data_IF_553000146796
#
_entry.id   IF_553000146796
#
_cell.length_a   1.000
_cell.length_b   1.000
_cell.length_c   1.000
_cell.angle_alpha   90.00
_cell.angle_beta   90.00
_cell.angle_gamma   90.00
#
_symmetry.space_group_name_H-M   'P 1'
#
loop_
_entity.id
_entity.type
_entity.pdbx_description
1 polymer ?
#
# COMPACT_ATOMS: atom_id res chain seq x y z
N UNK A 1 -45.18 25.36 -18.37
CA UNK A 1 -43.69 25.31 -18.71
C UNK A 1 -43.10 25.55 -20.12
N UNK A 2 -42.45 26.49 -20.09
CA UNK A 2 -42.01 27.39 -22.02
C UNK A 2 -40.75 26.26 -21.89
N UNK A 3 -40.98 25.96 -23.42
CA UNK A 3 -39.60 25.11 -24.14
C UNK A 3 -38.27 25.61 -23.48
N UNK A 4 -38.24 26.84 -23.54
CA UNK A 4 -36.87 27.85 -23.05
C UNK A 4 -36.46 27.87 -21.55
N UNK A 5 -38.12 27.43 -20.37
CA UNK A 5 -37.84 27.38 -19.39
C UNK A 5 -37.26 26.07 -18.60
N UNK A 6 -37.19 25.25 -19.60
CA UNK A 6 -36.58 23.50 -19.75
C UNK A 6 -35.38 23.39 -20.22
N UNK A 7 -34.95 24.29 -20.96
CA UNK A 7 -33.55 24.31 -21.38
C UNK A 7 -32.83 25.08 -20.41
N UNK A 8 -33.08 26.45 -20.11
CA UNK A 8 -32.50 27.13 -19.22
C UNK A 8 -32.02 26.07 -17.66
N UNK A 9 -33.07 25.83 -17.04
CA UNK A 9 -32.73 24.77 -15.86
C UNK A 9 -31.91 23.90 -16.20
N UNK A 10 -31.53 23.50 -17.65
CA UNK A 10 -30.95 22.09 -18.17
C UNK A 10 -29.46 22.47 -18.26
N UNK A 11 -29.34 24.20 -18.58
CA UNK A 11 -27.89 24.77 -18.42
C UNK A 11 -27.25 24.75 -17.47
N UNK A 12 -28.35 24.91 -16.29
CA UNK A 12 -28.20 25.73 -14.91
C UNK A 12 -27.33 24.22 -14.34
N UNK A 13 -28.14 23.33 -14.51
CA UNK A 13 -27.86 21.72 -13.64
C UNK A 13 -26.61 21.05 -14.04
N UNK A 14 -26.12 21.79 -15.53
CA UNK A 14 -25.04 21.33 -16.22
C UNK A 14 -23.74 22.16 -15.73
N UNK A 15 -24.25 23.63 -15.44
CA UNK A 15 -23.36 24.40 -14.94
C UNK A 15 -22.65 23.77 -13.45
N UNK A 16 -23.78 23.43 -12.39
CA UNK A 16 -23.54 22.83 -11.85
C UNK A 16 -22.99 22.26 -11.53
N UNK A 17 -23.52 20.75 -11.94
CA UNK A 17 -22.08 19.08 -12.13
C UNK A 17 -20.44 19.50 -12.77
N UNK A 18 -20.36 20.78 -13.69
CA UNK A 18 -19.22 20.97 -14.36
C UNK A 18 -18.30 21.30 -12.80
N UNK A 19 -19.43 22.63 -12.04
CA UNK A 19 -18.25 23.18 -11.13
C UNK A 19 -17.96 22.27 -10.06
N UNK A 20 -18.78 21.52 -9.86
CA UNK A 20 -18.38 20.18 -8.94
C UNK A 20 -17.59 19.42 -9.19
N UNK A 21 -17.49 18.88 -10.34
CA UNK A 21 -16.56 17.97 -11.27
C UNK A 21 -14.97 19.10 -11.16
N UNK A 22 -15.17 20.39 -11.12
CA UNK A 22 -13.80 21.06 -11.21
C UNK A 22 -13.28 20.96 -9.71
N UNK A 23 -14.21 21.71 -8.72
CA UNK A 23 -13.59 21.34 -7.27
C UNK A 23 -12.84 19.73 -6.68
N UNK A 24 -13.68 19.02 -7.16
CA UNK A 24 -13.03 17.29 -7.42
C UNK A 24 -11.73 17.39 -7.47
N UNK A 25 -11.61 17.43 -9.19
CA UNK A 25 -10.38 17.31 -9.75
C UNK A 25 -9.10 18.70 -9.18
N UNK A 26 -9.56 19.87 -8.76
CA UNK A 26 -8.60 20.94 -8.05
C UNK A 26 -8.08 20.30 -6.24
N UNK A 27 -9.28 19.57 -6.18
CA UNK A 27 -8.66 19.07 -4.79
C UNK A 27 -8.32 17.80 -5.08
N UNK A 28 -8.10 17.02 -5.87
CA UNK A 28 -7.30 15.87 -5.95
C UNK A 28 -5.92 16.43 -6.35
N UNK A 29 -5.39 17.46 -7.31
CA UNK A 29 -5.08 17.97 -7.56
C UNK A 29 -3.73 18.77 -6.24
N UNK A 30 -4.69 19.46 -5.16
CA UNK A 30 -4.26 19.75 -4.08
C UNK A 30 -3.66 18.29 -2.80
N UNK A 31 -3.93 17.64 -2.89
CA UNK A 31 -3.66 16.27 -2.10
C UNK A 31 -2.57 15.86 -3.00
N UNK A 32 -2.42 15.54 -3.99
CA UNK A 32 -1.33 15.38 -4.93
C UNK A 32 -0.24 15.89 -4.69
N UNK A 33 -0.18 17.76 -4.97
CA UNK A 33 1.02 18.66 -4.45
C UNK A 33 1.48 18.65 -3.40
N UNK A 34 0.47 18.15 -2.40
CA UNK A 34 0.85 18.28 -1.07
C UNK A 34 1.19 17.16 -0.03
N UNK A 35 1.26 15.81 -1.43
CA UNK A 35 1.79 14.61 -0.96
C UNK A 35 3.31 14.61 -1.43
N UNK A 36 3.95 14.61 0.10
CA UNK A 36 5.69 15.02 0.08
C UNK A 36 5.83 13.73 -0.81
N UNK A 37 7.07 14.02 -1.53
CA UNK A 37 7.93 13.24 -2.29
C UNK A 37 7.11 12.30 -3.27
N UNK A 38 6.03 12.87 -4.09
CA UNK A 38 6.18 12.57 -5.32
C UNK A 38 6.26 13.56 -6.21
N UNK A 39 7.18 13.04 -7.13
CA UNK A 39 7.15 13.95 -8.64
C UNK A 39 6.73 12.87 -9.98
N UNK A 40 6.05 13.30 -10.45
CA UNK A 40 5.16 12.65 -12.16
C UNK A 40 6.51 12.30 -12.95
N UNK A 41 7.30 13.07 -12.52
CA UNK A 41 8.54 13.16 -13.41
C UNK A 41 9.86 12.56 -13.15
N UNK A 42 9.78 11.96 -11.97
CA UNK A 42 11.06 11.08 -11.48
C UNK A 42 10.81 9.77 -12.35
N UNK A 43 12.91 9.87 -12.94
CA UNK A 43 12.94 8.47 -13.34
C UNK A 43 12.68 7.27 -12.59
N UNK A 44 12.22 6.28 -12.66
CA UNK A 44 12.47 4.89 -12.23
C UNK A 44 14.16 4.40 -12.21
N UNK A 45 14.76 3.90 -11.18
CA UNK A 45 15.88 2.88 -11.47
C UNK A 45 15.69 2.06 -12.57
N UNK A 46 16.37 1.58 -13.74
CA UNK A 46 15.78 0.42 -13.90
C UNK A 46 16.24 -0.97 -13.96
N UNK A 47 15.16 -2.27 -14.31
CA UNK A 47 15.01 -3.42 -13.52
C UNK A 47 16.74 -4.29 -14.06
N UNK A 48 17.50 -4.36 -13.09
CA UNK A 48 18.32 -5.24 -13.29
C UNK A 48 19.78 -4.45 -12.53
N UNK A 49 19.59 -3.79 -12.29
CA UNK A 49 20.58 -2.66 -10.94
C UNK A 49 20.12 -2.70 -9.88
N UNK A 50 21.63 -2.09 -9.05
CA UNK A 50 21.48 -2.34 -7.71
C UNK A 50 20.32 -1.13 -7.66
N UNK A 51 19.07 -1.41 -6.54
CA UNK A 51 17.80 -0.55 -6.62
C UNK A 51 16.61 -0.21 -7.47
N UNK A 52 16.48 -1.32 -8.57
CA UNK A 52 16.22 -1.63 -9.79
C UNK A 52 14.25 -1.40 -9.33
N UNK A 53 13.38 -0.65 -9.78
CA UNK A 53 12.11 -0.59 -9.61
C UNK A 53 11.97 0.58 -8.38
N UNK A 54 12.94 1.06 -7.66
CA UNK A 54 13.25 2.07 -6.86
C UNK A 54 12.99 3.87 -7.72
N UNK A 55 12.35 4.69 -7.19
CA UNK A 55 12.40 6.01 -7.51
C UNK A 55 13.74 6.56 -7.80
N UNK A 56 14.54 7.17 -8.85
CA UNK A 56 15.57 8.06 -8.75
C UNK A 56 15.64 9.26 -8.35
N UNK A 57 16.43 9.45 -7.01
CA UNK A 57 15.92 10.60 -6.62
C UNK A 57 15.18 10.97 -5.41
N UNK A 58 14.95 9.64 -5.04
CA UNK A 58 13.75 10.04 -3.43
C UNK A 58 14.76 10.47 -2.30
N UNK A 59 14.51 11.87 -1.97
CA UNK A 59 15.38 12.27 -0.49
C UNK A 59 15.33 11.39 0.69
N UNK A 60 15.96 10.56 0.57
CA UNK A 60 16.25 10.16 1.98
C UNK A 60 16.86 10.89 2.98
N UNK A 61 15.05 11.24 3.75
CA UNK A 61 15.55 12.62 4.57
C UNK A 61 16.77 12.56 6.09
N UNK A 62 17.83 11.74 5.57
CA UNK A 62 19.12 11.80 6.63
C UNK A 62 20.01 12.20 6.10
N UNK A 63 20.03 13.48 6.47
CA UNK A 63 21.10 14.21 6.32
C UNK A 63 22.42 13.67 7.47
N UNK A 64 23.26 12.96 6.43
CA UNK A 64 24.37 11.89 7.13
C UNK A 64 24.87 11.59 5.72
N UNK A 65 25.79 12.31 5.78
CA UNK A 65 27.02 12.08 4.93
C UNK A 65 27.69 10.71 5.46
N UNK A 66 27.78 9.36 4.53
CA UNK A 66 27.52 8.35 4.75
C UNK A 66 28.66 7.91 3.21
N UNK A 67 29.94 7.73 3.97
CA UNK A 67 30.73 7.44 2.61
C UNK A 67 30.35 6.02 1.44
N UNK A 68 30.80 5.99 0.42
CA UNK A 68 30.17 4.74 -0.44
C UNK A 68 31.25 3.66 0.46
N UNK A 69 30.77 2.48 0.36
CA UNK A 69 31.36 0.95 0.40
C UNK A 69 30.86 0.30 2.01
N UNK A 70 30.25 0.54 2.41
CA UNK A 70 29.45 -0.39 3.73
C UNK A 70 28.03 -1.29 3.26
N UNK A 71 28.32 -2.22 2.71
CA UNK A 71 26.97 -3.39 2.72
C UNK A 71 25.99 -2.81 4.23
N UNK A 72 25.38 -2.51 3.94
CA UNK A 72 23.77 -2.21 4.68
C UNK A 72 23.39 -3.48 5.68
N UNK A 73 24.61 -3.79 6.37
CA UNK A 73 23.76 -4.74 7.71
C UNK A 73 22.58 -4.07 8.34
N UNK A 74 21.15 -4.12 7.58
CA UNK A 74 20.18 -4.00 8.43
C UNK A 74 20.23 -4.57 9.47
N UNK A 75 20.22 -3.61 10.46
CA UNK A 75 20.75 -3.75 12.02
C UNK A 75 19.54 -4.51 12.60
N UNK A 76 19.03 -5.65 12.97
CA UNK A 76 18.10 -6.28 13.47
C UNK A 76 17.69 -6.02 14.79
N UNK A 77 18.15 -4.57 15.18
CA UNK A 77 17.03 -3.54 15.78
C UNK A 77 16.53 -3.10 15.41
N UNK A 78 16.10 -3.21 14.21
CA UNK A 78 14.76 -2.43 13.62
C UNK A 78 14.17 -2.82 13.42
N UNK A 79 13.97 -4.26 13.40
CA UNK A 79 12.76 -5.51 13.10
C UNK A 79 12.71 -6.08 14.24
N UNK A 80 11.34 -6.03 14.68
CA UNK A 80 10.43 -6.75 15.98
C UNK A 80 10.83 -8.47 15.91
N UNK A 81 10.70 -8.78 14.87
CA UNK A 81 11.14 -10.17 14.72
C UNK A 81 12.26 -10.61 13.57
N UNK A 82 12.76 -11.76 14.22
CA UNK A 82 13.86 -12.13 13.59
C UNK A 82 13.72 -13.43 12.53
N UNK A 83 14.89 -12.78 11.52
CA UNK A 83 14.23 -14.23 10.30
C UNK A 83 14.03 -15.71 10.69
N UNK A 84 14.48 -16.16 11.71
CA UNK A 84 14.19 -17.59 11.69
C UNK A 84 12.75 -17.53 12.52
N UNK A 85 12.13 -16.32 13.24
CA UNK A 85 11.19 -16.37 13.88
C UNK A 85 9.97 -16.51 13.06
N UNK A 86 10.49 -15.38 11.41
CA UNK A 86 9.65 -15.26 10.40
C UNK A 86 9.24 -16.09 9.18
N UNK A 87 10.29 -17.13 9.16
CA UNK A 87 10.56 -18.41 8.56
C UNK A 87 9.01 -19.21 9.30
N UNK A 88 9.57 -19.43 10.38
CA UNK A 88 8.42 -20.71 11.25
C UNK A 88 6.99 -19.61 11.06
N UNK A 89 6.83 -18.44 11.30
CA UNK A 89 5.52 -18.33 10.92
C UNK A 89 4.97 -18.43 9.46
N UNK A 90 5.79 -18.23 8.73
CA UNK A 90 5.36 -18.80 6.65
C UNK A 90 5.21 -19.88 7.02
N UNK A 91 6.25 -21.01 7.78
CA UNK A 91 5.74 -22.52 7.54
C UNK A 91 4.42 -22.82 8.19
N UNK A 92 4.11 -22.02 9.51
CA UNK A 92 2.72 -22.19 9.91
C UNK A 92 2.02 -21.87 8.80
N UNK A 93 2.25 -20.44 7.97
CA UNK A 93 0.87 -20.14 6.75
C UNK A 93 0.65 -20.54 5.79
N UNK A 94 1.76 -21.41 5.48
CA UNK A 94 1.55 -22.88 4.26
C UNK A 94 1.23 -23.42 4.85
N UNK A 95 0.94 -24.45 6.39
CA UNK A 95 -0.05 -25.35 6.74
C UNK A 95 -1.41 -24.78 6.54
N UNK A 96 -1.56 -23.54 7.00
CA UNK A 96 -3.07 -23.37 7.14
C UNK A 96 -3.58 -23.40 6.02
N UNK A 97 -2.58 -22.56 4.91
CA UNK A 97 -2.85 -22.86 3.50
C UNK A 97 -3.50 -23.94 2.51
N UNK A 98 -2.43 -25.09 3.08
CA UNK A 98 -2.77 -26.22 2.39
C UNK A 98 -4.38 -27.16 3.69
N UNK A 99 -4.28 -26.92 4.26
CA UNK A 99 -5.75 -26.92 5.04
C UNK A 99 -6.72 -26.40 4.45
N UNK A 100 -6.94 -25.25 4.47
CA UNK A 100 -7.90 -24.43 4.09
C UNK A 100 -8.18 -24.64 2.34
N UNK A 101 -7.12 -25.20 1.52
CA UNK A 101 -7.47 -25.39 0.45
C UNK A 101 -8.38 -27.03 0.58
N UNK A 102 -7.51 -28.07 1.50
CA UNK A 102 -8.23 -28.88 1.03
C UNK A 102 -10.02 -28.96 1.80
N UNK A 103 -10.53 -27.88 2.43
CA UNK A 103 -11.65 -28.01 3.33
C UNK A 103 -12.37 -26.87 2.22
N UNK A 104 -11.85 -26.25 1.04
CA UNK A 104 -12.30 -25.47 0.60
C UNK A 104 -13.38 -24.30 0.85
N UNK A 105 -12.56 -23.59 2.24
CA UNK A 105 -13.47 -23.13 2.66
C UNK A 105 -13.01 -20.92 2.68
N UNK A 106 -13.33 -20.38 2.13
CA UNK A 106 -13.16 -18.84 2.11
C UNK A 106 -12.84 -18.39 3.41
N UNK A 107 -13.50 -18.63 4.47
CA UNK A 107 -13.67 -18.13 5.68
C UNK A 107 -11.92 -18.92 6.74
N UNK A 108 -11.72 -19.94 5.92
CA UNK A 108 -10.83 -20.25 6.52
C UNK A 108 -9.34 -19.46 6.43
N UNK A 109 -9.04 -19.18 5.01
CA UNK A 109 -7.99 -18.14 4.48
C UNK A 109 -8.14 -17.08 5.31
N UNK A 110 -9.32 -16.42 5.92
CA UNK A 110 -9.09 -14.85 6.13
C UNK A 110 -8.66 -15.39 8.20
N UNK A 111 -8.98 -16.13 8.50
CA UNK A 111 -8.09 -16.28 9.73
C UNK A 111 -6.52 -16.92 10.08
N UNK A 112 -6.54 -18.10 8.60
CA UNK A 112 -4.71 -18.08 8.26
C UNK A 112 -4.00 -17.03 8.57
N UNK A 113 -4.75 -16.33 7.85
CA UNK A 113 -4.17 -14.93 7.50
C UNK A 113 -3.76 -13.90 8.91
N UNK A 114 -5.33 -14.37 10.01
CA UNK A 114 -5.42 -13.60 11.14
C UNK A 114 -3.94 -14.26 12.13
N UNK A 115 -3.69 -15.54 11.97
CA UNK A 115 -2.90 -16.53 12.99
C UNK A 115 -1.41 -16.16 11.92
N UNK A 116 -1.15 -15.81 10.91
CA UNK A 116 0.19 -15.22 10.20
C UNK A 116 0.08 -14.13 10.85
N UNK A 117 -0.46 -13.20 11.03
CA UNK A 117 -0.26 -11.75 11.80
C UNK A 117 0.23 -12.03 13.16
N UNK A 118 -0.54 -12.70 13.63
CA UNK A 118 0.05 -13.15 15.35
C UNK A 118 1.24 -13.66 15.38
N UNK A 119 1.61 -14.57 14.88
CA UNK A 119 2.78 -15.08 14.96
C UNK A 119 4.12 -14.12 14.58
N UNK A 120 3.51 -12.78 13.87
CA UNK A 120 4.66 -12.20 13.36
C UNK A 120 4.58 -11.06 14.43
N UNK A 121 3.67 -10.73 15.03
CA UNK A 121 3.61 -10.04 16.82
C UNK A 121 3.81 -10.88 17.36
N UNK A 122 4.55 -11.87 18.11
CA UNK A 122 4.50 -12.85 19.13
C UNK A 122 3.05 -12.74 20.36
N UNK A 123 2.02 -12.67 19.37
CA UNK A 123 0.62 -13.36 19.69
C UNK A 123 0.34 -14.44 19.80
N UNK A 124 -0.74 -14.83 20.90
CA UNK A 124 -0.99 -15.99 21.02
C UNK A 124 -1.86 -16.45 19.61
N UNK A 125 -1.28 -18.05 18.79
CA UNK A 125 -2.15 -18.30 17.99
C UNK A 125 -3.32 -18.91 18.04
N UNK A 126 -4.88 -18.62 17.97
CA UNK A 126 -6.08 -19.48 17.89
C UNK A 126 -5.77 -20.02 17.35
N UNK A 127 -6.48 -21.34 17.56
CA UNK A 127 -6.99 -22.73 16.58
C UNK A 127 -7.99 -21.86 15.47
N UNK A 128 -7.88 -23.15 14.21
CA UNK A 128 -8.77 -22.74 13.17
C UNK A 128 -10.66 -23.12 13.35
N UNK A 129 -11.40 -22.35 13.74
CA UNK A 129 -12.52 -22.67 14.16
C UNK A 129 -13.40 -22.47 12.86
N UNK A 130 -12.82 -21.56 11.94
CA UNK A 130 -14.03 -21.38 10.47
C UNK A 130 -14.24 -22.10 9.29
#
# INVERSE_FOLDING_TARGET
MSQTDAELDSLDRMRRLTRRLNLDVATWRLKLALKGGYDPSQPRIPSGEPGGGRWAGGSDGSTGSKPAGAERRVSMAARRISPAAEAECERLNKMDTIYCNAIKNPACHGQASERYAACLAGKPITPLPF
#
